data_IF_298532839794
#
_entry.id   IF_298532839794
#
_cell.length_a   1.000
_cell.length_b   1.000
_cell.length_c   1.000
_cell.angle_alpha   90.00
_cell.angle_beta   90.00
_cell.angle_gamma   90.00
#
_symmetry.space_group_name_H-M   'P 1'
#
loop_
_entity.id
_entity.type
_entity.pdbx_description
1 polymer ?
#
# COMPACT_ATOMS: atom_id res chain seq x y z
N UNK A 1 -14.30 -17.08 1.99
CA UNK A 1 -12.90 -15.84 1.80
C UNK A 1 -12.47 -15.00 2.33
N UNK A 2 -11.92 -14.87 3.12
CA UNK A 2 -11.34 -13.91 3.92
C UNK A 2 -11.26 -12.82 3.53
N UNK A 3 -11.97 -11.84 3.39
CA UNK A 3 -11.76 -10.17 2.91
C UNK A 3 -10.53 -9.59 3.65
N UNK A 4 -9.91 -9.34 2.77
CA UNK A 4 -8.59 -8.40 3.32
C UNK A 4 -9.07 -6.90 3.62
N UNK A 5 -8.95 -6.52 4.74
CA UNK A 5 -9.13 -5.57 4.95
C UNK A 5 -8.07 -4.03 4.54
N UNK A 6 -8.75 -3.21 3.58
CA UNK A 6 -7.43 -2.10 3.18
C UNK A 6 -8.15 -0.74 3.62
N UNK A 7 -6.92 0.07 3.84
CA UNK A 7 -7.23 0.87 4.35
C UNK A 7 -6.39 2.14 2.92
N UNK A 8 -7.29 3.29 2.86
CA UNK A 8 -7.12 3.78 1.36
C UNK A 8 -6.89 5.43 1.38
N UNK A 9 -5.74 5.96 1.36
CA UNK A 9 -5.08 7.33 1.78
C UNK A 9 -4.54 8.27 0.53
N UNK A 10 -4.54 9.70 0.66
CA UNK A 10 -3.55 10.20 -0.20
C UNK A 10 -4.82 11.17 -1.55
N UNK A 11 -4.10 11.62 -2.13
CA UNK A 11 -4.88 12.37 -3.35
C UNK A 11 -6.13 11.59 -4.55
N UNK A 12 -5.17 10.07 -4.67
CA UNK A 12 -6.07 9.11 -5.34
C UNK A 12 -7.24 8.60 -4.77
N UNK A 13 -7.38 8.73 -3.31
CA UNK A 13 -8.01 7.90 -2.32
C UNK A 13 -9.84 7.17 -3.13
N UNK A 14 -10.48 8.30 -3.58
CA UNK A 14 -11.48 7.98 -4.03
C UNK A 14 -11.56 6.73 -5.29
N UNK A 15 -10.48 7.14 -6.23
CA UNK A 15 -10.23 6.37 -7.52
C UNK A 15 -10.48 5.13 -6.92
N UNK A 16 -8.98 5.04 -6.21
CA UNK A 16 -8.61 3.86 -5.44
C UNK A 16 -9.64 2.44 -4.92
N UNK A 17 -10.35 4.09 -4.13
CA UNK A 17 -11.39 3.00 -3.20
C UNK A 17 -12.05 2.24 -3.29
N UNK A 18 -12.56 2.64 -4.92
CA UNK A 18 -13.71 2.19 -6.19
C UNK A 18 -13.06 1.10 -6.70
N UNK A 19 -12.22 0.89 -7.31
CA UNK A 19 -11.17 -0.54 -7.62
C UNK A 19 -11.12 -1.11 -6.76
N UNK A 20 -10.66 -1.21 -5.62
CA UNK A 20 -10.57 -2.34 -4.26
C UNK A 20 -11.94 -2.54 -3.98
N UNK A 21 -13.34 -1.77 -3.70
CA UNK A 21 -14.47 -2.26 -3.85
C UNK A 21 -14.66 -3.45 -4.91
N UNK A 22 -14.58 -2.40 -6.23
CA UNK A 22 -15.06 -3.80 -7.49
C UNK A 22 -14.04 -4.96 -7.14
N UNK A 23 -13.32 -4.60 -6.90
CA UNK A 23 -12.37 -6.33 -6.55
C UNK A 23 -12.60 -7.01 -5.27
N UNK A 24 -14.04 -6.63 -4.43
CA UNK A 24 -14.16 -7.19 -3.20
C UNK A 24 -13.34 -7.00 -1.95
N UNK A 25 -12.80 -6.00 -2.09
CA UNK A 25 -11.95 -5.75 -0.64
C UNK A 25 -12.87 -4.97 0.58
N UNK A 26 -12.66 -5.34 1.63
CA UNK A 26 -13.21 -4.21 2.60
C UNK A 26 -12.44 -3.01 2.70
N UNK A 27 -13.05 -2.09 2.31
CA UNK A 27 -12.51 -0.42 3.03
C UNK A 27 -12.73 -0.60 4.67
N UNK A 28 -11.86 -0.39 5.34
CA UNK A 28 -11.54 0.44 6.57
C UNK A 28 -11.36 1.83 6.92
N UNK A 29 -11.45 2.39 7.78
CA UNK A 29 -11.05 3.79 8.29
C UNK A 29 -10.72 4.52 7.13
N UNK A 30 -12.16 4.38 6.61
CA UNK A 30 -12.44 5.70 5.19
C UNK A 30 -12.54 7.08 6.04
N UNK A 31 -12.40 8.30 5.20
CA UNK A 31 -12.97 9.34 5.21
C UNK A 31 -14.56 9.34 5.46
N UNK A 32 -14.87 10.88 6.22
CA UNK A 32 -16.56 10.78 5.51
C UNK A 32 -16.96 11.05 4.10
N UNK A 33 -16.12 11.60 3.67
CA UNK A 33 -16.20 12.02 2.45
C UNK A 33 -16.30 10.80 1.18
N UNK A 34 -15.34 9.80 1.37
CA UNK A 34 -15.33 8.44 1.10
C UNK A 34 -16.65 7.66 1.26
N UNK A 35 -16.75 7.67 2.86
CA UNK A 35 -18.37 7.00 3.03
C UNK A 35 -19.32 7.64 2.57
N UNK A 36 -19.45 8.70 2.31
CA UNK A 36 -20.63 9.36 1.74
C UNK A 36 -20.71 8.80 -0.07
N UNK A 37 -19.46 9.00 -0.42
CA UNK A 37 -19.64 8.81 -2.11
C UNK A 37 -20.12 7.58 -2.21
N UNK A 38 -19.75 6.35 -1.39
CA UNK A 38 -19.46 5.24 -1.81
C UNK A 38 -20.90 4.19 -0.99
N UNK A 39 -21.69 4.64 0.08
CA UNK A 39 -22.88 4.38 0.73
C UNK A 39 -22.12 3.23 2.36
N UNK A 40 -20.56 3.95 2.40
CA UNK A 40 -20.20 2.81 3.15
C UNK A 40 -20.45 3.47 5.22
N UNK A 41 -20.36 2.31 5.61
CA UNK A 41 -20.46 2.54 7.27
C UNK A 41 -19.13 3.01 7.99
N UNK A 42 -19.36 3.41 9.10
CA UNK A 42 -18.31 3.83 10.04
C UNK A 42 -17.19 2.41 9.94
N UNK A 43 -15.89 2.24 9.94
CA UNK A 43 -15.50 0.95 9.76
C UNK A 43 -14.30 1.48 10.98
N UNK A 44 -13.67 0.83 11.89
CA UNK A 44 -12.53 1.51 12.86
C UNK A 44 -11.20 0.14 12.81
N UNK A 45 -11.79 -0.63 12.14
CA UNK A 45 -10.90 -2.39 12.37
C UNK A 45 -9.66 -1.80 11.42
N UNK A 46 -8.83 -2.93 12.68
CA UNK A 46 -6.90 -2.60 11.97
C UNK A 46 -6.94 -3.21 10.26
N UNK A 47 -6.15 -2.48 9.66
CA UNK A 47 -6.22 -2.12 8.14
C UNK A 47 -5.08 -3.26 8.20
N UNK A 48 -4.53 -4.42 7.10
CA UNK A 48 -4.03 -5.41 7.16
C UNK A 48 -3.03 -4.87 5.95
N UNK A 49 -3.60 -3.48 5.14
CA UNK A 49 -3.10 -3.08 3.83
C UNK A 49 -3.05 -1.68 3.91
N UNK A 50 -2.38 -0.69 3.42
CA UNK A 50 -2.76 0.67 3.34
C UNK A 50 -2.07 1.00 1.88
N UNK A 51 -2.71 1.52 1.35
CA UNK A 51 -2.71 2.18 0.23
C UNK A 51 -2.90 3.33 -0.30
N UNK A 52 -1.27 4.14 0.21
CA UNK A 52 -1.19 5.85 0.10
C UNK A 52 -0.57 6.21 -1.23
N UNK A 53 -0.07 7.65 -1.34
CA UNK A 53 0.44 8.13 -2.43
C UNK A 53 1.91 8.36 -1.12
N UNK A 54 2.93 8.14 -2.29
CA UNK A 54 4.35 8.18 -1.82
C UNK A 54 5.19 9.34 -2.74
N UNK A 55 5.08 9.76 -3.57
CA UNK A 55 5.79 10.81 -4.65
C UNK A 55 4.57 11.20 -5.70
N UNK A 56 5.11 12.18 -6.52
CA UNK A 56 4.63 12.17 -7.64
C UNK A 56 4.07 11.25 -8.74
N UNK A 57 3.29 11.28 -8.94
CA UNK A 57 2.53 9.82 -9.56
C UNK A 57 2.82 8.81 -8.88
N UNK A 58 3.00 8.16 -7.45
CA UNK A 58 3.35 6.96 -7.03
C UNK A 58 2.32 6.70 -6.31
N UNK A 59 1.92 5.06 -6.35
CA UNK A 59 1.28 5.11 -5.35
C UNK A 59 2.36 4.09 -4.33
N UNK A 60 1.79 3.71 -3.60
CA UNK A 60 3.05 2.82 -2.57
C UNK A 60 1.50 2.04 -1.66
N UNK A 61 1.89 0.63 -1.52
CA UNK A 61 1.07 -0.21 -1.25
C UNK A 61 1.92 -1.16 0.11
N UNK A 62 1.91 -1.01 1.21
CA UNK A 62 2.43 -1.48 2.69
C UNK A 62 1.21 -2.28 3.42
N UNK A 63 1.41 -3.70 3.99
CA UNK A 63 1.03 -4.05 4.78
C UNK A 63 1.42 -5.95 4.60
N UNK A 64 0.53 -6.90 5.51
CA UNK A 64 1.16 -8.35 5.45
C UNK A 64 1.48 -8.62 3.98
N UNK A 65 2.56 -9.30 4.32
CA UNK A 65 3.23 -10.08 2.59
C UNK A 65 1.92 -10.48 1.83
N UNK A 66 1.41 -11.07 2.03
CA UNK A 66 -0.40 -11.73 1.18
C UNK A 66 -1.06 -10.89 0.94
N UNK A 67 -1.27 -9.96 1.66
CA UNK A 67 -2.37 -9.41 1.59
C UNK A 67 -2.28 -8.02 1.01
N UNK A 68 -1.15 -7.55 1.20
CA UNK A 68 -0.25 -6.47 0.16
C UNK A 68 -0.28 -7.13 -0.91
N UNK A 69 1.04 -8.34 -1.68
CA UNK A 69 1.18 -8.54 -2.78
C UNK A 69 -0.67 -8.91 -3.28
N UNK A 70 -1.31 -9.21 -3.02
CA UNK A 70 -2.80 -9.47 -4.20
C UNK A 70 -3.69 -7.97 -3.93
N UNK A 71 -3.46 -6.73 -3.21
CA UNK A 71 -4.16 -5.73 -3.66
C UNK A 71 -2.92 -5.40 -4.75
N UNK A 72 -1.80 -5.08 -4.51
CA UNK A 72 -1.04 -4.97 -6.00
C UNK A 72 -1.26 -5.42 -6.77
N UNK A 73 -1.21 -6.77 -6.98
CA UNK A 73 -1.91 -7.31 -8.38
C UNK A 73 -2.92 -6.98 -8.55
N UNK A 74 -4.33 -6.93 -7.72
CA UNK A 74 -5.35 -5.75 -8.25
C UNK A 74 -5.47 -4.97 -8.45
N UNK A 75 -4.53 -4.27 -8.45
CA UNK A 75 -4.21 -2.41 -8.71
C UNK A 75 -3.69 -2.47 -10.29
N UNK A 76 -2.47 -3.08 -10.58
CA UNK A 76 -2.04 -3.62 -11.65
C UNK A 76 -2.51 -4.23 -12.77
N UNK A 77 -3.48 -5.12 -12.31
CA UNK A 77 -4.08 -5.79 -13.47
C UNK A 77 -5.52 -4.74 -13.79
N UNK A 78 -5.95 -3.74 -12.86
CA UNK A 78 -6.76 -2.79 -13.28
C UNK A 78 -6.21 -1.68 -14.21
N UNK A 79 -5.12 -0.97 -13.59
CA UNK A 79 -4.24 0.23 -14.02
C UNK A 79 -3.19 -0.50 -15.10
N UNK A 80 -3.37 -0.35 -16.47
CA UNK A 80 -2.65 -0.65 -18.13
C UNK A 80 -1.55 -0.38 -17.70
N UNK A 81 -1.35 0.94 -17.39
CA UNK A 81 0.25 1.67 -17.78
C UNK A 81 0.92 2.11 -16.18
N UNK A 82 1.53 0.61 -16.18
CA UNK A 82 2.29 1.54 -14.66
C UNK A 82 3.67 0.45 -14.68
N UNK A 83 4.75 1.56 -13.73
CA UNK A 83 5.89 0.88 -13.49
C UNK A 83 5.68 0.27 -12.29
N UNK A 84 6.43 -0.89 -11.70
CA UNK A 84 6.39 -1.31 -10.50
C UNK A 84 7.06 -1.51 -9.62
N UNK A 85 7.48 -1.59 -8.74
CA UNK A 85 8.86 -2.02 -8.00
C UNK A 85 8.22 -2.82 -6.61
N UNK A 86 8.70 -3.60 -6.53
CA UNK A 86 8.85 -4.34 -4.27
C UNK A 86 9.90 -3.96 -4.02
N UNK A 87 9.90 -3.57 -2.71
CA UNK A 87 11.16 -3.13 -2.21
C UNK A 87 11.71 -4.70 -1.23
N UNK A 88 12.88 -5.43 -2.19
CA UNK A 88 14.09 -6.52 -1.38
C UNK A 88 13.90 -6.75 -0.07
N UNK A 89 13.69 -5.18 0.24
CA UNK A 89 13.45 -5.09 1.95
C UNK A 89 12.29 -5.10 2.79
N UNK A 90 12.27 -6.06 3.64
CA UNK A 90 10.84 -5.51 4.36
C UNK A 90 10.72 -4.12 5.34
N UNK A 91 9.45 -3.91 5.70
CA UNK A 91 9.60 -2.52 6.39
C UNK A 91 9.52 -3.09 7.73
N UNK A 92 10.14 -2.48 8.61
CA UNK A 92 10.96 -3.15 9.80
C UNK A 92 11.38 -4.36 9.78
N UNK A 93 12.14 -4.75 8.79
CA UNK A 93 12.70 -5.79 8.64
C UNK A 93 14.06 -6.00 9.33
N UNK A 94 14.80 -6.64 9.96
CA UNK A 94 16.37 -6.60 10.65
C UNK A 94 17.00 -7.52 9.41
N UNK A 95 17.63 -6.74 8.94
CA UNK A 95 19.05 -7.22 7.85
C UNK A 95 20.55 -7.03 9.03
N UNK A 96 21.10 -8.39 8.52
CA UNK A 96 22.94 -8.20 8.88
C UNK A 96 23.48 -7.49 7.46
N UNK A 97 24.31 -6.53 7.41
CA UNK A 97 24.94 -5.93 5.86
C UNK A 97 26.14 -5.51 6.08
N UNK A 98 27.04 -5.49 5.10
CA UNK A 98 28.48 -4.71 5.54
C UNK A 98 28.00 -3.34 4.50
N UNK A 99 29.18 -2.74 5.46
CA UNK A 99 29.04 -1.51 5.14
C UNK A 99 30.00 -0.74 3.28
N UNK A 100 29.84 -0.82 2.65
CA UNK A 100 30.43 -0.56 1.13
C UNK A 100 30.94 0.29 1.15
N UNK A 101 30.39 2.01 1.36
CA UNK A 101 31.03 3.29 1.59
C UNK A 101 30.49 4.07 2.65
N UNK A 102 31.40 4.58 3.29
CA UNK A 102 30.85 5.95 4.29
C UNK A 102 30.55 7.65 3.38
N UNK A 103 29.64 7.83 3.55
CA UNK A 103 29.39 9.35 3.08
C UNK A 103 29.58 9.93 4.90
N UNK A 104 29.67 11.34 4.69
CA UNK A 104 29.69 12.78 5.64
C UNK A 104 28.78 12.29 6.79
N UNK A 105 27.38 12.18 6.53
CA UNK A 105 26.20 11.80 7.69
C UNK A 105 25.94 10.10 7.70
N UNK A 106 25.67 9.27 6.39
CA UNK A 106 25.38 8.56 5.75
C UNK A 106 26.28 7.23 5.54
N UNK A 107 25.85 5.88 5.30
CA UNK A 107 26.93 4.89 4.68
C UNK A 107 25.78 4.19 3.56
N UNK A 108 26.46 3.33 2.69
CA UNK A 108 25.47 2.50 2.16
C UNK A 108 25.91 1.03 2.00
N UNK A 109 25.13 0.80 2.79
CA UNK A 109 25.21 -0.03 3.27
C UNK A 109 24.29 -1.92 2.16
N UNK A 110 25.60 -2.91 2.15
CA UNK A 110 25.10 -3.66 0.98
C UNK A 110 24.38 -4.90 1.89
N UNK A 111 23.21 -5.08 1.52
CA UNK A 111 22.03 -6.08 1.99
C UNK A 111 21.66 -7.23 1.39
N UNK A 112 21.88 -8.55 1.30
CA UNK A 112 22.33 -9.03 0.33
C UNK A 112 22.77 -9.43 -0.89
#
# INVERSE_FOLDING_TARGET
MVLVNVRVRGIAATAITKILLDKGYRIVQASNIIRERFGLEQDTSPAEVTVKDADIDELLVIGFHGSAKKVMRDLVDTLKYLFTWVSPIGLHSIHVGIVREKKADTCIVEIG
#
